data_IF_369104743306
#
_entry.id   IF_369104743306
#
_cell.length_a   1.000
_cell.length_b   1.000
_cell.length_c   1.000
_cell.angle_alpha   90.00
_cell.angle_beta   90.00
_cell.angle_gamma   90.00
#
_symmetry.space_group_name_H-M   'P 1'
#
loop_
_entity.id
_entity.type
_entity.pdbx_description
1 polymer ?
#
# COMPACT_ATOMS: atom_id res chain seq x y z
N UNK A 1 15.99 -17.98 -75.66
CA UNK A 1 15.27 -18.33 -74.65
C UNK A 1 15.25 -19.19 -73.48
N UNK A 2 15.51 -20.38 -73.70
CA UNK A 2 15.63 -21.68 -73.07
C UNK A 2 16.63 -21.64 -71.95
N UNK A 3 17.86 -21.27 -71.97
CA UNK A 3 19.09 -20.76 -71.63
C UNK A 3 18.72 -19.46 -70.18
N UNK A 4 17.90 -18.68 -70.28
CA UNK A 4 17.50 -17.22 -69.73
C UNK A 4 16.87 -17.98 -68.55
N UNK A 5 15.79 -19.27 -69.11
CA UNK A 5 14.92 -19.55 -67.84
C UNK A 5 15.77 -20.57 -66.64
N UNK A 6 16.68 -20.78 -67.40
CA UNK A 6 17.76 -21.67 -66.40
C UNK A 6 18.59 -20.77 -65.58
N UNK A 7 19.40 -19.94 -65.94
CA UNK A 7 19.76 -19.00 -64.79
C UNK A 7 18.94 -18.49 -64.03
N UNK A 8 17.72 -18.15 -64.41
CA UNK A 8 16.68 -17.50 -63.36
C UNK A 8 16.50 -18.18 -62.35
N UNK A 9 16.06 -19.55 -62.98
CA UNK A 9 16.04 -20.61 -62.06
C UNK A 9 16.90 -20.88 -60.70
N UNK A 10 18.18 -20.92 -61.57
CA UNK A 10 19.18 -21.05 -60.42
C UNK A 10 19.55 -19.53 -59.50
N UNK A 11 19.43 -18.42 -59.98
CA UNK A 11 19.76 -17.18 -59.40
C UNK A 11 18.61 -17.00 -58.45
N UNK A 12 17.55 -17.55 -58.45
CA UNK A 12 16.60 -17.80 -57.51
C UNK A 12 16.66 -18.85 -56.54
N UNK A 13 16.84 -20.14 -56.67
CA UNK A 13 17.54 -21.17 -56.19
C UNK A 13 18.71 -20.36 -54.84
N UNK A 14 19.36 -19.64 -55.48
CA UNK A 14 20.84 -18.85 -54.96
C UNK A 14 20.27 -18.22 -53.80
N UNK A 15 19.24 -17.34 -54.76
CA UNK A 15 18.53 -16.18 -53.72
C UNK A 15 17.92 -17.05 -52.19
N UNK A 16 16.94 -17.95 -52.53
CA UNK A 16 16.59 -18.70 -51.21
C UNK A 16 17.10 -19.04 -50.64
N UNK A 17 18.76 -19.80 -50.72
CA UNK A 17 19.81 -19.96 -49.85
C UNK A 17 20.15 -18.93 -48.77
N UNK A 18 20.38 -18.22 -49.50
CA UNK A 18 21.08 -17.02 -48.93
C UNK A 18 19.80 -16.40 -47.92
N UNK A 19 18.38 -16.18 -48.31
CA UNK A 19 17.51 -15.44 -47.44
C UNK A 19 17.29 -16.49 -46.42
N UNK A 20 16.96 -18.15 -46.32
CA UNK A 20 16.88 -19.19 -45.24
C UNK A 20 18.65 -18.91 -44.53
N UNK A 21 19.82 -19.16 -45.16
CA UNK A 21 20.51 -18.67 -44.46
C UNK A 21 20.69 -17.52 -43.17
N UNK A 22 20.12 -16.46 -43.63
CA UNK A 22 19.72 -15.22 -42.76
C UNK A 22 18.83 -15.29 -42.09
N UNK A 23 17.74 -15.76 -42.24
CA UNK A 23 17.00 -16.20 -41.04
C UNK A 23 17.33 -17.60 -40.17
N UNK A 24 18.05 -18.31 -40.60
CA UNK A 24 18.69 -18.86 -39.47
C UNK A 24 19.28 -18.38 -38.56
N UNK A 25 20.15 -17.50 -39.23
CA UNK A 25 21.51 -16.98 -38.10
C UNK A 25 20.73 -16.14 -37.38
N UNK A 26 19.31 -15.43 -37.63
CA UNK A 26 18.93 -14.45 -36.25
C UNK A 26 18.45 -15.47 -35.70
N UNK A 27 17.68 -16.43 -35.77
CA UNK A 27 16.91 -17.41 -34.74
C UNK A 27 17.88 -17.94 -33.58
N UNK A 28 18.85 -17.82 -33.98
CA UNK A 28 20.06 -18.45 -33.01
C UNK A 28 20.40 -17.32 -31.89
N UNK A 29 20.47 -16.16 -32.66
CA UNK A 29 20.75 -14.80 -31.77
C UNK A 29 19.86 -14.78 -30.72
N UNK A 30 18.55 -14.81 -31.29
CA UNK A 30 17.37 -14.96 -30.53
C UNK A 30 16.99 -15.85 -29.27
N UNK A 31 17.74 -16.93 -29.66
CA UNK A 31 17.70 -17.97 -29.10
C UNK A 31 18.76 -17.74 -27.75
N UNK A 32 20.18 -17.47 -27.85
CA UNK A 32 20.91 -17.55 -27.09
C UNK A 32 20.84 -16.24 -26.22
N UNK A 33 19.92 -14.90 -26.33
CA UNK A 33 19.25 -14.09 -25.47
C UNK A 33 18.41 -14.32 -24.77
N UNK A 34 17.57 -15.21 -25.09
CA UNK A 34 16.42 -15.65 -24.04
C UNK A 34 17.06 -16.74 -23.28
N UNK A 35 18.18 -17.58 -23.88
CA UNK A 35 18.89 -18.35 -22.34
C UNK A 35 19.73 -18.03 -21.58
N UNK A 36 20.23 -16.83 -21.94
CA UNK A 36 20.87 -15.43 -20.90
C UNK A 36 19.51 -15.05 -20.17
N UNK A 37 18.38 -14.45 -20.50
CA UNK A 37 17.63 -13.95 -19.96
C UNK A 37 16.55 -15.18 -18.73
N UNK A 38 17.00 -16.35 -19.24
CA UNK A 38 16.53 -17.50 -17.56
C UNK A 38 17.71 -17.01 -16.51
N UNK A 39 19.10 -17.28 -16.99
CA UNK A 39 19.80 -17.44 -16.50
C UNK A 39 19.78 -16.87 -15.01
N UNK A 40 19.64 -15.07 -16.27
CA UNK A 40 19.81 -13.66 -14.83
C UNK A 40 18.42 -14.29 -13.87
N UNK A 41 17.19 -14.41 -14.45
CA UNK A 41 16.29 -14.82 -13.77
C UNK A 41 16.31 -15.48 -12.90
N UNK A 42 16.95 -16.64 -12.75
CA UNK A 42 17.56 -17.70 -11.71
C UNK A 42 18.53 -17.29 -10.97
N UNK A 43 19.29 -16.35 -11.04
CA UNK A 43 20.26 -15.68 -10.07
C UNK A 43 19.39 -14.93 -9.24
N UNK A 44 18.28 -13.82 -10.20
CA UNK A 44 17.68 -12.87 -9.19
C UNK A 44 16.77 -13.82 -8.30
N UNK A 45 15.89 -14.74 -8.63
CA UNK A 45 15.40 -15.86 -7.71
C UNK A 45 16.44 -16.21 -6.54
N UNK A 46 17.41 -16.59 -6.82
CA UNK A 46 18.21 -17.29 -6.19
C UNK A 46 18.72 -16.28 -4.94
N UNK A 47 19.31 -14.96 -5.27
CA UNK A 47 19.26 -13.65 -4.56
C UNK A 47 18.28 -13.69 -3.26
N UNK A 48 16.91 -13.44 -3.68
CA UNK A 48 15.87 -13.01 -3.48
C UNK A 48 15.38 -14.46 -2.50
N UNK A 49 15.91 -15.61 -2.64
CA UNK A 49 15.66 -16.70 -1.68
C UNK A 49 16.62 -16.77 -0.73
N UNK A 50 17.63 -16.81 -1.17
CA UNK A 50 18.91 -16.31 0.35
C UNK A 50 18.63 -15.01 0.93
N UNK A 51 18.10 -13.66 0.62
CA UNK A 51 17.95 -12.71 1.47
C UNK A 51 16.57 -13.14 2.31
N UNK A 52 15.44 -14.23 2.05
CA UNK A 52 14.81 -14.51 2.44
C UNK A 52 14.42 -15.07 3.40
N UNK A 53 15.75 -16.56 3.22
CA UNK A 53 16.40 -17.35 4.52
C UNK A 53 17.08 -16.74 5.37
N UNK A 54 18.11 -15.10 5.24
CA UNK A 54 18.83 -14.26 5.79
C UNK A 54 17.96 -14.20 6.72
N UNK A 55 16.49 -13.43 6.26
CA UNK A 55 15.86 -12.32 6.99
C UNK A 55 14.91 -13.62 8.13
N UNK A 56 14.62 -14.17 7.66
CA UNK A 56 14.26 -15.88 8.46
C UNK A 56 15.00 -16.21 9.64
N UNK A 57 16.03 -16.19 9.55
CA UNK A 57 16.98 -16.99 10.52
C UNK A 57 17.33 -15.77 11.27
N UNK A 58 17.70 -13.93 10.77
CA UNK A 58 17.67 -12.96 11.67
C UNK A 58 16.06 -13.13 12.77
N UNK A 59 14.90 -12.85 12.09
CA UNK A 59 13.90 -13.19 12.95
C UNK A 59 13.45 -14.34 13.69
N UNK A 60 14.11 -15.24 13.26
CA UNK A 60 14.04 -16.57 14.23
C UNK A 60 15.05 -16.70 15.40
N UNK A 61 16.27 -16.07 15.28
CA UNK A 61 17.06 -15.51 16.39
C UNK A 61 16.63 -14.24 17.25
N UNK A 62 15.68 -13.54 16.71
CA UNK A 62 15.59 -12.20 17.80
C UNK A 62 14.37 -12.12 18.16
N UNK A 63 13.41 -13.62 17.68
CA UNK A 63 12.05 -14.00 18.89
C UNK A 63 12.08 -14.05 20.30
N UNK A 64 13.33 -13.49 20.74
CA UNK A 64 13.56 -12.91 22.31
C UNK A 64 13.65 -11.50 22.56
N UNK A 65 13.59 -10.79 21.75
CA UNK A 65 13.30 -9.21 21.87
C UNK A 65 12.65 -8.56 21.22
N UNK A 66 11.43 -8.88 20.57
CA UNK A 66 10.30 -9.24 19.43
C UNK A 66 9.05 -8.00 20.01
N UNK A 67 9.01 -7.79 21.36
CA UNK A 67 7.80 -7.09 22.01
C UNK A 67 8.17 -5.26 22.01
N UNK A 68 9.15 -5.05 21.85
CA UNK A 68 9.78 -3.84 21.37
C UNK A 68 9.70 -3.17 20.26
N UNK A 69 9.73 -3.98 18.65
CA UNK A 69 10.13 -3.25 17.63
C UNK A 69 8.72 -3.07 16.87
N UNK A 70 7.77 -4.16 17.50
CA UNK A 70 6.42 -4.20 16.18
C UNK A 70 5.36 -2.58 17.31
N UNK A 71 6.05 -2.65 18.41
CA UNK A 71 5.25 -1.15 18.70
C UNK A 71 5.30 0.23 18.04
N UNK A 72 6.80 0.25 17.27
CA UNK A 72 7.33 1.67 17.00
C UNK A 72 6.99 2.10 15.76
N UNK A 73 6.63 0.83 14.56
CA UNK A 73 6.27 0.92 13.05
C UNK A 73 5.06 0.63 13.16
N UNK A 74 4.28 0.71 13.56
CA UNK A 74 2.74 0.68 13.77
C UNK A 74 2.01 2.01 14.14
N UNK A 75 2.79 3.10 14.77
CA UNK A 75 2.15 4.20 15.64
C UNK A 75 0.94 4.92 14.93
N UNK A 76 1.30 4.80 13.47
CA UNK A 76 0.18 5.70 12.56
C UNK A 76 -1.26 4.31 12.01
N UNK A 77 -1.51 3.61 12.45
CA UNK A 77 -2.26 2.45 12.33
C UNK A 77 -3.45 1.89 13.56
N UNK A 78 -4.18 1.48 13.86
CA UNK A 78 -4.58 0.53 14.53
C UNK A 78 -4.12 -0.65 14.48
N UNK A 79 -3.12 -0.85 16.24
CA UNK A 79 -2.36 -2.69 16.09
C UNK A 79 -4.05 -3.65 16.16
N UNK A 80 -3.79 -4.77 15.60
CA UNK A 80 -4.48 -6.11 15.67
C UNK A 80 -5.00 -5.56 17.24
N UNK A 81 -4.27 -5.69 17.99
CA UNK A 81 -4.82 -5.69 19.21
C UNK A 81 -5.93 -4.89 19.43
N UNK A 82 -5.94 -3.42 19.64
CA UNK A 82 -6.44 -2.35 19.23
C UNK A 82 -8.00 -2.43 18.86
N UNK A 83 -7.75 -3.19 17.15
CA UNK A 83 -8.86 -3.28 16.40
C UNK A 83 -9.76 -4.54 17.34
N UNK A 84 -9.16 -5.78 18.13
CA UNK A 84 -10.10 -7.08 18.74
C UNK A 84 -10.54 -6.00 20.00
N UNK A 85 -9.70 -5.20 20.78
CA UNK A 85 -11.00 -4.23 21.89
C UNK A 85 -11.89 -4.13 21.07
N UNK A 86 -11.53 -2.86 20.14
CA UNK A 86 -12.48 -2.26 19.53
C UNK A 86 -13.86 -2.68 19.52
N UNK A 87 -13.57 -4.28 18.65
CA UNK A 87 -14.51 -5.16 18.14
C UNK A 87 -15.47 -5.51 19.37
N UNK A 88 -14.69 -6.22 20.41
CA UNK A 88 -14.91 -7.16 21.28
C UNK A 88 -16.17 -5.86 22.46
N UNK A 89 -15.94 -4.62 22.20
CA UNK A 89 -16.59 -3.23 22.46
C UNK A 89 -17.58 -3.46 21.50
N UNK A 90 -18.08 -3.85 20.36
CA UNK A 90 -19.23 -4.13 19.73
C UNK A 90 -19.06 -3.46 18.36
N UNK A 91 -18.17 -2.72 18.14
CA UNK A 91 -17.70 -2.29 16.37
C UNK A 91 -17.55 -3.11 15.71
N UNK A 92 -18.32 -3.11 14.65
CA UNK A 92 -17.58 -4.55 13.67
C UNK A 92 -16.95 -3.36 12.90
N UNK A 93 -16.63 -2.15 12.30
CA UNK A 93 -15.76 -1.54 11.65
C UNK A 93 -15.37 -0.39 12.50
N UNK A 94 -14.61 -0.51 13.50
CA UNK A 94 -14.37 0.63 14.32
C UNK A 94 -13.37 1.86 13.67
N UNK A 95 -13.01 1.92 12.86
CA UNK A 95 -12.44 2.94 12.07
C UNK A 95 -13.99 3.92 11.50
N UNK A 96 -14.67 3.04 11.20
CA UNK A 96 -15.79 3.89 9.97
C UNK A 96 -17.03 4.71 11.46
N UNK A 97 -17.27 3.45 12.11
CA UNK A 97 -18.18 3.66 12.88
C UNK A 97 -17.93 4.96 13.84
N UNK A 98 -16.54 4.81 14.47
CA UNK A 98 -16.11 6.17 15.03
C UNK A 98 -15.84 7.62 14.59
N UNK A 99 -15.80 7.37 13.10
CA UNK A 99 -15.38 8.50 12.26
C UNK A 99 -17.34 9.40 12.21
N UNK A 100 -17.70 8.16 11.66
CA UNK A 100 -19.35 8.54 11.61
C UNK A 100 -20.05 9.08 12.57
N UNK A 101 -19.78 8.63 13.89
CA UNK A 101 -20.26 8.89 14.95
C UNK A 101 -19.94 10.27 15.30
N UNK A 102 -18.77 10.67 14.95
CA UNK A 102 -18.08 12.03 15.53
C UNK A 102 -18.43 13.08 14.87
N UNK A 103 -18.28 12.91 13.64
CA UNK A 103 -18.98 13.27 12.37
C UNK A 103 -20.39 14.11 12.73
N UNK A 104 -21.25 12.96 13.04
CA UNK A 104 -22.68 13.68 13.54
C UNK A 104 -22.63 14.47 15.10
N UNK A 105 -21.92 14.76 15.80
CA UNK A 105 -21.11 15.16 16.70
C UNK A 105 -20.99 16.04 17.09
N UNK A 106 -20.41 16.41 15.59
CA UNK A 106 -19.30 17.82 15.21
C UNK A 106 -19.93 19.38 15.77
N UNK A 107 -20.99 19.12 15.36
CA UNK A 107 -21.52 20.91 15.58
C UNK A 107 -21.73 20.84 17.34
N UNK A 108 -21.48 20.17 18.11
CA UNK A 108 -21.63 20.06 19.79
C UNK A 108 -19.72 20.17 19.94
N UNK A 109 -18.59 19.56 19.28
CA UNK A 109 -17.80 19.50 19.73
C UNK A 109 -16.73 20.70 19.37
N UNK A 110 -16.95 21.09 17.91
CA UNK A 110 -16.19 21.92 17.00
C UNK A 110 -16.68 23.38 17.83
N UNK A 111 -15.59 24.82 17.78
CA UNK A 111 -15.78 26.01 18.01
C UNK A 111 -16.96 26.58 17.02
N UNK A 112 -17.17 27.78 17.18
CA UNK A 112 -17.64 28.32 16.12
C UNK A 112 -16.53 28.70 15.32
N UNK A 113 -17.32 28.99 14.12
CA UNK A 113 -16.49 29.71 12.78
C UNK A 113 -16.40 31.11 12.50
N UNK A 114 -15.24 31.32 12.24
CA UNK A 114 -15.57 33.19 11.91
C UNK A 114 -16.02 33.57 10.78
N UNK A 115 -16.42 34.68 10.42
CA UNK A 115 -16.96 35.51 9.50
C UNK A 115 -17.83 35.16 8.65
N UNK A 116 -19.10 33.90 9.12
CA UNK A 116 -19.52 33.37 8.89
C UNK A 116 -18.98 32.18 7.69
N UNK A 117 -18.19 31.46 7.82
CA UNK A 117 -17.59 29.87 8.13
C UNK A 117 -18.20 29.33 9.13
N UNK A 118 -18.67 27.61 8.86
CA UNK A 118 -19.22 26.61 9.48
C UNK A 118 -18.27 25.84 9.70
N UNK A 119 -17.45 25.73 11.16
CA UNK A 119 -16.17 24.52 11.19
C UNK A 119 -16.85 23.02 10.76
N UNK A 120 -16.53 22.25 10.16
CA UNK A 120 -16.70 21.01 9.98
C UNK A 120 -15.79 20.05 10.62
N UNK A 121 -15.78 19.18 10.13
CA UNK A 121 -14.46 17.99 10.43
C UNK A 121 -13.95 17.28 9.35
N UNK A 122 -13.68 17.14 8.92
CA UNK A 122 -12.76 16.80 7.39
C UNK A 122 -12.00 15.64 7.03
N UNK A 123 -11.13 15.56 8.51
CA UNK A 123 -10.70 14.08 8.71
C UNK A 123 -10.60 13.81 9.98
N UNK A 124 -10.10 12.47 9.96
CA UNK A 124 -10.57 11.40 11.51
C UNK A 124 -9.26 10.31 10.82
N UNK A 125 -8.85 10.25 12.85
CA UNK A 125 -7.71 9.33 12.11
C UNK A 125 -7.39 8.59 13.99
N UNK A 126 -8.22 7.57 13.68
CA UNK A 126 -8.34 6.77 15.01
C UNK A 126 -6.76 6.65 15.15
N UNK A 127 -6.29 6.71 16.58
CA UNK A 127 -4.94 6.47 16.79
C UNK A 127 -4.64 4.89 17.64
N UNK A 128 -5.66 4.85 18.73
CA UNK A 128 -5.50 3.50 19.63
C UNK A 128 -7.19 3.16 20.03
N UNK A 129 -7.41 2.07 20.89
CA UNK A 129 -8.49 2.00 21.57
C UNK A 129 -9.50 3.21 22.17
N UNK A 130 -8.56 4.58 22.47
CA UNK A 130 -9.13 5.60 23.36
C UNK A 130 -8.73 7.20 22.53
N UNK A 131 -8.15 6.93 21.77
CA UNK A 131 -8.01 8.56 21.09
C UNK A 131 -7.80 8.32 19.53
N UNK A 132 -8.60 9.77 19.13
CA UNK A 132 -8.54 9.94 17.95
C UNK A 132 -8.12 11.66 17.77
N UNK A 133 -7.37 11.73 16.74
CA UNK A 133 -7.22 12.95 15.56
C UNK A 133 -8.15 13.56 14.97
N UNK A 134 -8.37 14.11 15.07
CA UNK A 134 -9.44 15.12 14.07
C UNK A 134 -9.19 16.29 13.21
N UNK A 135 -9.13 16.53 12.19
CA UNK A 135 -9.09 17.79 11.30
C UNK A 135 -10.64 18.43 11.11
N UNK A 136 -10.17 19.57 11.41
CA UNK A 136 -11.51 20.76 11.52
C UNK A 136 -11.10 21.97 10.30
N UNK A 137 -12.02 22.70 9.67
CA UNK A 137 -11.92 23.57 9.01
C UNK A 137 -13.06 24.44 8.71
N UNK A 138 -13.35 25.49 8.47
CA UNK A 138 -14.39 26.63 8.12
C UNK A 138 -14.11 27.09 6.97
N UNK A 139 -12.96 26.78 5.97
CA UNK A 139 -12.77 27.42 4.22
C UNK A 139 -11.81 27.87 4.93
N UNK A 140 -11.17 28.90 5.65
CA UNK A 140 -10.15 29.83 5.93
C UNK A 140 -9.46 29.46 7.07
N UNK A 141 -10.16 29.17 8.39
CA UNK A 141 -9.41 28.41 9.39
C UNK A 141 -9.23 27.36 9.66
N UNK A 142 -8.30 26.86 9.98
CA UNK A 142 -8.49 25.09 10.59
C UNK A 142 -7.64 25.15 11.99
N UNK A 143 -7.46 23.41 12.03
CA UNK A 143 -6.91 23.23 13.17
C UNK A 143 -7.24 21.90 13.49
N UNK A 144 -6.82 20.97 15.08
CA UNK A 144 -6.59 19.84 15.04
C UNK A 144 -7.16 19.92 16.41
N UNK A 145 -8.39 18.57 16.60
CA UNK A 145 -8.74 18.03 17.78
C UNK A 145 -7.79 17.18 18.44
N UNK A 146 -7.53 17.02 19.49
CA UNK A 146 -7.06 15.39 20.29
C UNK A 146 -8.40 15.47 20.60
N UNK A 147 -8.87 14.24 20.61
CA UNK A 147 -10.32 13.72 21.85
C UNK A 147 -9.81 11.82 22.24
N UNK A 148 -10.67 12.20 23.37
CA UNK A 148 -11.16 10.88 23.90
C UNK A 148 -11.87 10.63 23.41
N UNK A 149 -12.32 8.83 23.70
CA UNK A 149 -13.50 8.41 23.55
C UNK A 149 -13.62 7.25 24.56
N UNK A 150 -14.94 7.01 24.81
CA UNK A 150 -15.67 5.88 25.73
C UNK A 150 -16.76 5.06 24.83
N UNK A 151 -16.56 3.89 24.85
CA UNK A 151 -17.28 2.40 24.18
C UNK A 151 -18.80 2.60 25.67
N UNK A 152 -19.78 2.88 25.69
CA UNK A 152 -21.10 2.08 26.52
C UNK A 152 -21.09 0.96 26.35
N UNK A 153 -22.21 0.11 27.38
CA UNK A 153 -22.35 -1.08 27.03
C UNK A 153 -23.41 -1.08 26.18
N UNK A 154 -24.36 -0.03 25.87
CA UNK A 154 -25.38 0.25 25.15
C UNK A 154 -24.70 0.66 23.60
N UNK A 155 -23.44 0.45 23.02
CA UNK A 155 -22.52 0.74 22.12
C UNK A 155 -22.59 2.51 21.65
N UNK A 156 -23.17 3.51 22.53
CA UNK A 156 -23.13 4.63 22.43
C UNK A 156 -21.91 5.23 22.86
N UNK A 157 -21.33 5.66 21.74
CA UNK A 157 -19.81 6.43 21.47
C UNK A 157 -19.76 7.78 21.99
N UNK A 158 -19.42 7.80 23.43
CA UNK A 158 -18.53 9.29 24.36
C UNK A 158 -17.72 9.88 24.00
N UNK A 159 -17.48 10.95 24.12
CA UNK A 159 -16.39 12.12 23.16
C UNK A 159 -16.17 12.98 24.16
N UNK A 160 -14.76 13.43 24.20
CA UNK A 160 -14.00 14.06 25.49
C UNK A 160 -13.12 14.83 24.48
N UNK A 161 -13.36 16.10 24.31
CA UNK A 161 -11.93 16.87 23.58
C UNK A 161 -11.11 17.03 24.80
N UNK A 162 -9.86 16.73 24.41
CA UNK A 162 -8.93 16.90 25.64
C UNK A 162 -8.02 17.73 25.04
N UNK A 163 -8.16 18.31 23.87
CA UNK A 163 -7.12 19.55 23.44
C UNK A 163 -7.36 19.73 22.08
N UNK A 164 -7.40 21.34 21.44
CA UNK A 164 -7.33 21.74 20.49
C UNK A 164 -6.48 23.18 19.91
N UNK A 165 -5.67 22.60 18.77
CA UNK A 165 -4.92 23.90 17.86
C UNK A 165 -5.43 24.61 16.99
N UNK A 166 -5.32 25.64 16.99
CA UNK A 166 -5.76 26.29 15.29
C UNK A 166 -4.15 26.48 14.60
N UNK A 167 -4.44 26.40 12.99
CA UNK A 167 -3.66 27.03 12.71
C UNK A 167 -3.65 28.70 12.22
#
# INVERSE_FOLDING_TARGET
MKNLIFILLIAFGLFLALFFYRKYALTQTELTLANQRILDRDRLIYNNQKRLDTLKSNNASTSRSSEKSIASSNLSALSTDDLTRLQEKGLTSPETNLREDLISKQNMLLPKGSLGGTMAIQQVKVLNDRYVLAYFEDGHNGGYLLLRFSIEPDKRINWKVLDYYRL
#
